data_IF_434674167883
#
_entry.id   IF_434674167883
#
_cell.length_a   1.000
_cell.length_b   1.000
_cell.length_c   1.000
_cell.angle_alpha   90.00
_cell.angle_beta   90.00
_cell.angle_gamma   90.00
#
_symmetry.space_group_name_H-M   'P 1'
#
loop_
_entity.id
_entity.type
_entity.pdbx_description
1 polymer ?
#
# COMPACT_ATOMS: atom_id res chain seq x y z
N UNK A 1 27.91 12.41 14.50
CA UNK A 1 28.19 14.06 14.16
C UNK A 1 28.55 14.83 13.27
N UNK A 2 28.00 14.94 11.92
CA UNK A 2 29.27 15.44 10.87
C UNK A 2 29.00 16.75 10.25
N UNK A 3 29.46 18.06 10.65
CA UNK A 3 29.51 19.53 10.47
C UNK A 3 29.36 19.58 8.85
N UNK A 4 29.10 20.05 7.72
CA UNK A 4 29.28 20.66 6.66
C UNK A 4 28.51 21.81 6.59
N UNK A 5 30.08 22.85 5.67
CA UNK A 5 29.38 24.25 5.79
C UNK A 5 29.64 24.72 4.27
N UNK A 6 28.77 24.71 3.56
CA UNK A 6 28.64 25.32 2.23
C UNK A 6 28.47 26.78 1.79
N UNK A 7 29.50 27.58 1.55
CA UNK A 7 29.39 28.67 1.56
C UNK A 7 28.58 29.39 0.48
N UNK A 8 27.51 29.92 1.01
CA UNK A 8 26.86 30.73 -0.31
C UNK A 8 25.22 31.13 0.13
N UNK A 9 24.64 30.19 0.99
CA UNK A 9 23.55 30.19 2.00
C UNK A 9 24.30 29.80 2.92
N UNK A 10 24.10 30.77 3.92
CA UNK A 10 23.95 30.28 5.55
C UNK A 10 22.55 29.12 5.96
N UNK A 11 23.05 27.64 5.28
CA UNK A 11 21.75 26.77 6.09
C UNK A 11 22.38 26.11 7.66
N UNK A 12 22.33 27.04 8.43
CA UNK A 12 22.58 27.00 9.93
C UNK A 12 21.55 25.62 9.94
N UNK A 13 21.82 24.23 10.22
CA UNK A 13 21.37 23.05 10.75
C UNK A 13 21.99 22.12 11.12
N UNK A 14 21.80 21.39 12.58
CA UNK A 14 22.18 19.79 12.62
C UNK A 14 22.00 18.92 11.79
N UNK A 15 22.82 18.78 10.71
CA UNK A 15 22.82 17.02 10.48
C UNK A 15 23.00 15.79 11.00
N UNK A 16 21.79 15.15 11.05
CA UNK A 16 21.82 13.83 11.47
C UNK A 16 21.13 12.88 10.48
N UNK A 17 21.00 11.44 10.84
CA UNK A 17 20.71 10.34 10.37
C UNK A 17 19.21 10.38 11.44
N UNK A 18 18.36 10.94 10.27
CA UNK A 18 16.83 10.83 11.28
C UNK A 18 16.23 9.89 11.09
N UNK A 19 16.00 8.70 11.81
CA UNK A 19 15.30 7.98 11.39
C UNK A 19 13.73 7.93 12.04
N UNK A 20 12.80 7.01 11.19
CA UNK A 20 11.20 7.01 12.20
C UNK A 20 11.67 6.15 13.63
N UNK A 21 10.68 6.37 14.66
CA UNK A 21 10.85 5.62 15.69
C UNK A 21 10.65 4.55 15.57
N UNK A 22 11.26 3.73 16.35
CA UNK A 22 11.12 2.05 16.89
C UNK A 22 9.64 1.81 16.58
N UNK A 23 8.90 2.86 17.44
CA UNK A 23 7.35 2.96 17.81
C UNK A 23 6.90 3.06 16.44
N UNK A 24 6.95 4.00 15.55
CA UNK A 24 6.69 3.83 14.23
C UNK A 24 6.54 2.36 13.29
N UNK A 25 7.84 2.15 13.57
CA UNK A 25 7.55 0.84 12.55
C UNK A 25 7.54 -0.31 13.27
N UNK A 26 6.99 -0.44 14.80
CA UNK A 26 6.38 -1.37 15.18
C UNK A 26 4.57 -1.61 14.68
N UNK A 27 4.47 0.13 15.16
CA UNK A 27 3.09 0.26 14.79
C UNK A 27 2.42 -0.44 13.36
N UNK A 28 3.60 -0.13 11.84
CA UNK A 28 2.96 -0.41 10.82
C UNK A 28 3.34 -1.69 10.73
N UNK A 29 3.84 -2.48 11.57
CA UNK A 29 4.08 -4.10 11.44
C UNK A 29 2.98 -4.88 12.04
N UNK A 30 2.50 -4.74 12.91
CA UNK A 30 1.61 -4.78 13.41
C UNK A 30 0.23 -4.44 13.05
N UNK A 31 0.28 -3.53 12.60
CA UNK A 31 -1.31 -2.99 11.79
C UNK A 31 -1.14 -4.38 10.69
N UNK A 32 0.18 -4.38 9.93
CA UNK A 32 -0.10 -5.11 8.63
C UNK A 32 -0.23 -6.71 9.02
N UNK A 33 -0.05 -7.04 10.05
CA UNK A 33 -0.15 -8.38 10.34
C UNK A 33 -1.72 -8.32 10.87
N UNK A 34 -2.21 -7.44 11.35
CA UNK A 34 -3.89 -7.42 11.34
C UNK A 34 -4.69 -7.74 10.36
N UNK A 35 -4.20 -6.91 9.49
CA UNK A 35 -4.90 -6.53 7.98
C UNK A 35 -4.55 -8.04 7.29
N UNK A 36 -3.75 -8.67 7.19
CA UNK A 36 -3.25 -9.90 6.58
C UNK A 36 -4.29 -11.20 7.57
N UNK A 37 -4.31 -11.14 8.99
CA UNK A 37 -5.12 -11.96 9.36
C UNK A 37 -6.73 -11.84 8.91
N UNK A 38 -6.79 -10.39 9.07
CA UNK A 38 -8.72 -9.80 8.49
C UNK A 38 -8.67 -10.34 7.12
N UNK A 39 -7.78 -10.02 6.36
CA UNK A 39 -7.77 -10.77 4.93
C UNK A 39 -7.93 -12.08 4.90
N UNK A 40 -7.14 -12.88 5.43
CA UNK A 40 -7.68 -14.71 5.43
C UNK A 40 -9.20 -14.79 5.98
N UNK A 41 -9.33 -14.55 7.09
CA UNK A 41 -10.74 -14.28 7.52
C UNK A 41 -11.77 -14.44 6.11
N UNK A 42 -11.68 -13.23 5.80
CA UNK A 42 -12.85 -12.99 4.45
C UNK A 42 -12.60 -13.72 3.60
N UNK A 43 -11.17 -14.12 2.98
CA UNK A 43 -10.99 -15.08 2.17
C UNK A 43 -11.23 -15.94 2.09
N UNK A 44 -11.12 -16.72 3.70
CA UNK A 44 -11.72 -17.87 4.05
C UNK A 44 -13.69 -18.01 3.79
N UNK A 45 -14.32 -17.06 4.35
CA UNK A 45 -15.86 -16.89 4.16
C UNK A 45 -16.25 -16.65 2.49
N UNK A 46 -15.25 -15.88 1.64
CA UNK A 46 -15.61 -16.17 0.21
C UNK A 46 -15.12 -17.30 -0.51
N UNK A 47 -14.68 -18.05 -0.01
CA UNK A 47 -13.78 -19.13 -0.65
C UNK A 47 -14.99 -19.95 -0.48
N UNK A 48 -15.51 -20.03 0.69
CA UNK A 48 -16.34 -21.16 1.34
C UNK A 48 -17.72 -20.96 0.84
N UNK A 49 -18.33 -19.78 0.78
CA UNK A 49 -19.77 -19.28 0.78
C UNK A 49 -20.30 -18.49 -0.72
N UNK A 50 -19.30 -17.90 -1.03
CA UNK A 50 -19.47 -17.27 -2.21
C UNK A 50 -18.78 -18.08 -3.74
N UNK A 51 -17.89 -18.68 -3.54
CA UNK A 51 -17.00 -18.95 -5.02
C UNK A 51 -18.19 -20.28 -5.36
N UNK A 52 -18.24 -21.01 -4.52
CA UNK A 52 -19.14 -22.79 -5.07
C UNK A 52 -20.89 -22.65 -5.49
N UNK A 53 -20.87 -21.06 -5.21
CA UNK A 53 -22.59 -21.16 -5.42
C UNK A 53 -21.82 -20.38 -7.17
N UNK A 54 -20.91 -19.77 -7.05
CA UNK A 54 -20.64 -19.16 -8.75
C UNK A 54 -19.97 -20.11 -10.10
N UNK A 55 -19.42 -21.29 -9.26
CA UNK A 55 -18.91 -22.29 -10.14
C UNK A 55 -20.03 -23.85 -10.38
N UNK A 56 -20.84 -23.80 -9.38
CA UNK A 56 -21.84 -24.75 -9.19
C UNK A 56 -23.15 -24.40 -8.91
N UNK A 57 -24.22 -24.54 -9.45
CA UNK A 57 -25.64 -23.93 -9.49
C UNK A 57 -26.92 -24.24 -8.04
N UNK A 58 -26.06 -24.27 -7.01
CA UNK A 58 -26.68 -24.32 -6.23
C UNK A 58 -27.24 -23.81 -5.40
N UNK A 59 -28.63 -23.94 -4.76
CA UNK A 59 -29.67 -23.29 -4.45
C UNK A 59 -29.57 -21.99 -3.55
N UNK A 60 -28.37 -21.86 -3.38
CA UNK A 60 -28.26 -20.35 -2.39
C UNK A 60 -28.60 -19.30 -3.50
N UNK A 61 -29.25 -18.65 -2.88
CA UNK A 61 -29.83 -17.17 -4.21
C UNK A 61 -28.79 -16.41 -4.27
N UNK A 62 -28.51 -15.91 -4.90
CA UNK A 62 -27.63 -15.04 -5.41
C UNK A 62 -27.97 -13.30 -4.87
N UNK A 63 -28.88 -13.16 -4.10
CA UNK A 63 -29.71 -12.43 -3.39
C UNK A 63 -28.86 -12.83 -1.84
N UNK A 64 -28.64 -13.98 -1.07
CA UNK A 64 -27.97 -13.89 -0.12
C UNK A 64 -26.43 -13.39 -0.30
N UNK A 65 -25.74 -13.91 -1.47
CA UNK A 65 -24.48 -13.39 -1.29
C UNK A 65 -24.08 -11.88 -1.68
N UNK A 66 -24.90 -11.21 -1.85
CA UNK A 66 -25.09 -9.88 -2.42
C UNK A 66 -25.05 -8.79 -0.60
N UNK A 67 -26.09 -9.87 -0.01
CA UNK A 67 -26.48 -9.31 1.36
C UNK A 67 -25.37 -9.48 1.78
N UNK A 68 -24.64 -10.51 2.23
CA UNK A 68 -23.35 -10.82 2.56
C UNK A 68 -22.19 -9.83 2.28
N UNK A 69 -22.01 -9.75 0.92
CA UNK A 69 -20.77 -9.10 0.76
C UNK A 69 -21.53 -7.62 0.72
N UNK A 70 -22.28 -6.50 0.26
CA UNK A 70 -22.51 -5.26 0.19
C UNK A 70 -23.81 -5.14 1.69
N UNK A 71 -24.16 -5.92 2.13
CA UNK A 71 -24.61 -5.63 3.69
C UNK A 71 -23.80 -6.26 5.31
N UNK A 72 -22.15 -6.78 4.75
CA UNK A 72 -21.59 -7.11 5.66
C UNK A 72 -20.33 -6.83 5.89
N UNK A 73 -19.68 -7.71 4.88
CA UNK A 73 -18.31 -7.62 4.12
C UNK A 73 -17.73 -6.21 3.85
N UNK A 74 -18.58 -5.61 2.86
CA UNK A 74 -17.74 -4.27 2.27
C UNK A 74 -18.34 -2.92 3.49
N UNK A 75 -19.08 -2.92 4.29
CA UNK A 75 -19.35 -2.07 5.56
C UNK A 75 -17.99 -2.73 6.31
N UNK A 76 -17.95 -3.81 6.34
CA UNK A 76 -16.79 -4.12 7.60
C UNK A 76 -15.50 -4.11 7.16
N UNK A 77 -15.09 -4.01 6.22
CA UNK A 77 -13.84 -3.42 5.71
C UNK A 77 -13.96 -1.53 6.04
N UNK A 78 -14.95 -0.75 5.48
CA UNK A 78 -14.73 0.70 6.04
C UNK A 78 -14.94 1.15 7.36
N UNK A 79 -15.57 0.51 8.31
CA UNK A 79 -15.94 0.42 9.27
C UNK A 79 -14.69 0.75 10.42
N UNK A 80 -14.60 -0.78 9.98
CA UNK A 80 -13.19 -1.90 11.13
C UNK A 80 -11.83 -0.42 11.56
N UNK A 81 -11.16 -0.24 10.49
CA UNK A 81 -10.13 0.44 10.34
C UNK A 81 -10.42 1.81 11.36
N UNK A 82 -11.43 2.69 11.02
CA UNK A 82 -11.86 3.64 11.74
C UNK A 82 -12.30 3.02 13.42
N UNK A 83 -12.46 2.17 13.67
CA UNK A 83 -13.04 1.65 15.31
C UNK A 83 -11.93 0.97 15.91
N UNK A 84 -10.61 0.54 15.02
CA UNK A 84 -9.28 0.29 15.55
C UNK A 84 -8.43 1.29 15.91
N UNK A 85 -8.54 2.60 14.93
CA UNK A 85 -7.91 3.83 15.32
C UNK A 85 -8.42 4.21 16.22
N UNK A 86 -10.00 4.92 16.04
CA UNK A 86 -10.66 5.19 17.67
C UNK A 86 -10.20 4.37 19.30
N UNK A 87 -10.40 2.78 19.22
CA UNK A 87 -9.99 2.55 19.91
C UNK A 87 -8.50 1.99 20.28
N UNK A 88 -7.13 2.54 19.74
CA UNK A 88 -5.80 2.05 20.01
C UNK A 88 -5.93 3.90 19.85
N UNK A 89 -6.52 4.89 19.46
CA UNK A 89 -5.64 6.42 19.71
C UNK A 89 -4.66 6.43 19.06
N UNK A 90 -4.69 5.63 18.22
CA UNK A 90 -3.22 5.84 16.82
C UNK A 90 -3.66 7.47 16.17
N UNK A 91 -2.52 8.08 16.69
CA UNK A 91 -2.60 9.30 15.73
C UNK A 91 -1.78 9.78 14.42
N UNK A 92 -1.33 8.92 14.08
CA UNK A 92 0.48 8.63 13.19
C UNK A 92 -0.67 8.15 11.97
N UNK A 93 -0.35 9.33 10.92
CA UNK A 93 -1.33 9.70 9.99
C UNK A 93 -0.66 8.82 8.59
N UNK A 94 0.44 7.93 8.61
CA UNK A 94 0.79 6.75 7.84
C UNK A 94 0.28 5.40 8.27
N UNK A 95 0.60 5.07 9.82
CA UNK A 95 -0.33 3.80 10.59
C UNK A 95 -1.55 3.99 9.66
N UNK A 96 -2.05 4.79 10.56
CA UNK A 96 -3.73 5.07 9.94
C UNK A 96 -3.74 4.86 8.47
N UNK A 97 -3.16 5.42 7.52
CA UNK A 97 -3.21 4.89 6.25
C UNK A 97 -3.08 3.06 5.45
N UNK A 98 -1.82 3.05 6.46
CA UNK A 98 -1.23 1.39 6.20
C UNK A 98 -2.46 0.16 6.69
N UNK A 99 -3.25 1.04 7.93
CA UNK A 99 -4.27 0.03 8.01
C UNK A 99 -5.76 0.43 7.22
N UNK A 100 -5.86 1.06 6.73
CA UNK A 100 -6.46 1.45 5.84
C UNK A 100 -6.87 1.35 4.25
N UNK A 101 -5.97 1.05 4.13
CA UNK A 101 -4.99 0.64 2.69
C UNK A 101 -5.77 -0.21 2.12
N UNK A 102 -5.10 -1.97 2.87
CA UNK A 102 -5.71 -3.13 2.52
C UNK A 102 -7.10 -3.44 2.52
N UNK A 103 -8.07 -2.60 3.48
CA UNK A 103 -9.40 -2.59 3.76
C UNK A 103 -10.45 -2.76 2.16
N UNK A 104 -9.94 -1.36 1.61
CA UNK A 104 -10.09 -0.61 0.37
C UNK A 104 -10.10 -1.97 -0.62
N UNK A 105 -9.11 -2.99 -0.70
CA UNK A 105 -8.38 -3.71 -1.36
C UNK A 105 -9.38 -4.61 -1.31
N UNK A 106 -9.46 -5.25 0.14
CA UNK A 106 -10.45 -6.46 0.31
C UNK A 106 -11.75 -6.15 -0.01
N UNK A 107 -12.45 -4.90 -0.15
CA UNK A 107 -13.93 -4.28 -0.64
C UNK A 107 -13.50 -4.54 -2.03
N UNK A 108 -12.92 -4.63 -3.12
CA UNK A 108 -12.31 -4.54 -4.51
C UNK A 108 -12.77 -6.37 -4.19
N UNK A 109 -11.95 -6.64 -3.90
CA UNK A 109 -11.77 -8.18 -3.84
C UNK A 109 -12.99 -9.20 -3.53
N UNK A 110 -14.32 -8.52 -2.96
CA UNK A 110 -15.11 -8.95 -2.26
C UNK A 110 -15.82 -8.90 -3.39
N UNK A 111 -16.39 -7.60 -4.49
CA UNK A 111 -16.81 -7.62 -5.48
C UNK A 111 -16.80 -8.17 -6.47
N UNK A 112 -15.35 -8.80 -6.91
CA UNK A 112 -14.89 -9.19 -7.52
C UNK A 112 -15.47 -10.96 -8.04
N UNK A 113 -15.36 -11.13 -6.22
CA UNK A 113 -15.72 -12.57 -5.96
C UNK A 113 -17.18 -12.72 -6.22
N UNK A 114 -18.07 -12.06 -5.95
CA UNK A 114 -19.76 -11.79 -6.16
C UNK A 114 -19.74 -11.72 -7.16
N UNK A 115 -19.56 -11.10 -8.35
CA UNK A 115 -19.50 -10.81 -9.64
C UNK A 115 -19.04 -12.10 -10.68
N UNK A 116 -17.84 -12.98 -9.90
CA UNK A 116 -17.54 -13.80 -10.59
C UNK A 116 -16.54 -13.67 -11.22
N UNK A 117 -15.63 -12.64 -10.87
CA UNK A 117 -14.94 -12.33 -11.70
C UNK A 117 -13.58 -13.18 -11.16
N UNK A 118 -12.94 -13.22 -10.41
CA UNK A 118 -11.96 -14.19 -9.64
C UNK A 118 -11.70 -15.04 -10.70
N UNK A 119 -9.81 -15.13 -10.88
CA UNK A 119 -9.22 -15.96 -11.84
C UNK A 119 -9.62 -17.22 -11.44
N UNK A 120 -9.83 -18.24 -12.77
CA UNK A 120 -10.03 -19.59 -12.25
C UNK A 120 -8.63 -19.76 -11.76
N UNK A 121 -7.74 -19.95 -12.00
CA UNK A 121 -6.37 -20.44 -11.27
C UNK A 121 -6.12 -20.36 -9.38
N UNK A 122 -7.07 -19.26 -9.08
CA UNK A 122 -7.14 -18.83 -7.85
C UNK A 122 -8.11 -19.79 -6.83
N UNK A 123 -8.71 -19.89 -7.69
CA UNK A 123 -10.03 -21.14 -7.17
C UNK A 123 -9.79 -22.03 -6.58
N UNK A 124 -8.69 -22.44 -7.33
CA UNK A 124 -8.44 -24.51 -7.21
C UNK A 124 -8.12 -24.45 -6.00
N UNK A 125 -7.67 -23.92 -5.20
CA UNK A 125 -7.58 -24.37 -3.96
C UNK A 125 -7.63 -23.65 -2.66
N UNK A 126 -7.89 -23.55 -1.51
CA UNK A 126 -8.01 -22.59 -0.52
C UNK A 126 -7.07 -21.87 -0.07
N UNK A 127 -5.55 -21.82 -0.27
CA UNK A 127 -4.80 -22.04 0.24
C UNK A 127 -4.02 -20.23 -0.71
N UNK A 128 -4.52 -20.99 -2.20
CA UNK A 128 -4.42 -19.87 -3.42
C UNK A 128 -5.03 -18.55 -3.39
N UNK A 129 -6.50 -18.92 -3.24
CA UNK A 129 -7.25 -17.99 -2.95
C UNK A 129 -7.39 -16.98 -1.50
N UNK A 130 -6.24 -17.72 -0.61
CA UNK A 130 -6.26 -16.70 0.91
C UNK A 130 -4.82 -16.12 0.40
N UNK A 131 -3.93 -16.35 -0.26
CA UNK A 131 -2.64 -15.32 -0.55
C UNK A 131 -3.02 -14.59 -1.55
N UNK A 132 -3.95 -14.72 -2.49
CA UNK A 132 -4.25 -14.10 -3.55
C UNK A 132 -4.92 -12.68 -2.89
N UNK A 133 -5.90 -12.97 -1.93
CA UNK A 133 -7.52 -12.30 -1.84
C UNK A 133 -6.76 -11.37 -0.10
N UNK A 134 -5.60 -12.07 0.89
CA UNK A 134 -4.80 -11.45 1.55
C UNK A 134 -3.68 -10.67 1.49
N UNK A 135 -3.20 -10.48 0.45
CA UNK A 135 -1.92 -9.62 0.01
C UNK A 135 -2.77 -8.48 -0.60
N UNK A 136 -1.98 -7.44 -0.82
CA UNK A 136 -2.17 -6.55 -1.00
C UNK A 136 -1.63 -6.19 -2.44
N UNK A 137 0.10 -6.74 -2.95
CA UNK A 137 0.64 -7.00 -4.00
C UNK A 137 -0.21 -8.01 -5.16
N UNK A 138 -0.33 -7.64 -6.01
CA UNK A 138 -0.65 -9.07 -7.07
C UNK A 138 0.50 -9.56 -7.58
N UNK A 139 -0.16 -11.33 -7.67
CA UNK A 139 0.82 -11.93 -8.42
C UNK A 139 1.20 -12.24 -9.76
N UNK A 140 2.33 -12.62 -10.53
CA UNK A 140 2.57 -12.52 -11.36
C UNK A 140 1.57 -13.87 -12.53
N UNK A 141 0.59 -13.71 -12.88
CA UNK A 141 0.58 -15.08 -13.86
C UNK A 141 0.81 -14.77 -15.48
N UNK A 142 1.27 -16.26 -15.92
CA UNK A 142 1.73 -15.90 -17.21
C UNK A 142 0.53 -16.09 -18.11
N UNK A 143 0.56 -15.19 -19.15
CA UNK A 143 -0.58 -14.87 -19.97
C UNK A 143 -1.36 -15.90 -20.57
N UNK A 144 -0.26 -17.22 -21.53
CA UNK A 144 -0.12 -17.98 -22.05
C UNK A 144 -0.79 -19.25 -21.58
N UNK A 145 -0.64 -19.38 -20.49
CA UNK A 145 -1.34 -20.77 -19.27
C UNK A 145 -2.02 -20.62 -18.44
N UNK A 146 -2.09 -19.14 -17.99
CA UNK A 146 -2.64 -18.70 -16.71
C UNK A 146 -2.10 -18.87 -15.49
N UNK A 147 -1.22 -19.67 -15.36
CA UNK A 147 -0.30 -20.44 -14.58
C UNK A 147 0.58 -19.19 -13.50
N UNK A 148 0.97 -19.32 -12.13
CA UNK A 148 1.54 -18.91 -11.62
C UNK A 148 3.25 -18.66 -11.78
N UNK A 149 3.63 -17.33 -11.72
CA UNK A 149 4.87 -17.19 -12.15
C UNK A 149 6.04 -17.83 -10.68
N UNK A 150 6.77 -18.65 -10.88
CA UNK A 150 7.77 -18.98 -9.58
C UNK A 150 8.64 -17.74 -9.55
N UNK A 151 8.83 -17.33 -8.46
CA UNK A 151 9.94 -16.37 -8.12
C UNK A 151 11.47 -17.41 -8.18
N UNK A 152 12.30 -16.75 -8.71
CA UNK A 152 13.60 -17.01 -9.41
C UNK A 152 14.24 -16.21 -7.93
N UNK A 153 15.53 -17.13 -7.65
CA UNK A 153 16.34 -16.34 -6.46
C UNK A 153 16.82 -14.91 -6.74
N UNK A 154 16.95 -14.70 -8.47
CA UNK A 154 17.55 -13.79 -8.63
C UNK A 154 16.54 -12.34 -8.27
N UNK A 155 15.30 -12.92 -8.52
CA UNK A 155 13.81 -12.01 -8.63
C UNK A 155 14.01 -11.86 -6.43
N UNK A 156 13.75 -12.31 -6.15
CA UNK A 156 14.07 -12.41 -4.36
C UNK A 156 15.15 -11.53 -4.31
N UNK A 157 16.48 -11.34 -4.73
CA UNK A 157 17.30 -10.55 -4.54
C UNK A 157 16.90 -9.26 -4.84
N UNK A 158 16.50 -8.88 -6.25
CA UNK A 158 15.87 -7.51 -6.86
C UNK A 158 15.06 -6.88 -5.69
N UNK A 159 14.14 -7.93 -5.27
CA UNK A 159 12.79 -7.38 -4.65
C UNK A 159 13.13 -6.66 -3.05
N UNK A 160 14.28 -7.55 -2.38
CA UNK A 160 15.02 -7.61 -0.98
C UNK A 160 16.20 -6.18 -1.49
N UNK A 161 16.96 -5.83 -2.56
CA UNK A 161 17.72 -4.35 -3.12
C UNK A 161 16.68 -3.37 -3.27
N UNK A 162 15.50 -3.72 -3.67
CA UNK A 162 14.83 -2.75 -3.97
C UNK A 162 13.72 -2.06 -2.88
N UNK A 163 13.70 -3.12 -1.94
CA UNK A 163 12.93 -2.47 -0.53
C UNK A 163 14.25 -2.16 0.24
N UNK A 164 15.40 -2.40 0.37
CA UNK A 164 16.22 -1.86 1.43
C UNK A 164 16.61 -0.36 0.22
N UNK A 165 16.82 -0.19 -1.20
CA UNK A 165 16.81 1.25 -1.58
C UNK A 165 16.03 2.31 -1.37
N UNK A 166 14.80 1.46 -0.89
CA UNK A 166 13.43 2.54 -1.00
C UNK A 166 13.73 2.76 0.86
N UNK A 167 13.49 1.88 1.53
CA UNK A 167 14.15 2.33 2.73
C UNK A 167 15.40 3.34 3.20
N UNK A 168 16.36 3.36 2.80
CA UNK A 168 17.48 3.91 2.85
C UNK A 168 17.55 5.44 2.03
N UNK A 169 16.03 5.79 0.91
CA UNK A 169 15.95 6.65 0.29
C UNK A 169 14.74 7.64 1.27
N UNK A 170 13.95 7.19 1.93
CA UNK A 170 13.07 7.45 3.05
C UNK A 170 13.74 8.00 3.98
N UNK A 171 15.09 7.00 4.49
CA UNK A 171 15.91 8.13 5.48
C UNK A 171 16.86 9.13 5.36
N UNK A 172 16.90 9.37 3.96
CA UNK A 172 17.81 9.92 3.21
C UNK A 172 17.16 11.51 3.18
N UNK A 173 15.53 11.40 2.83
CA UNK A 173 15.00 12.55 2.63
C UNK A 173 14.34 12.94 3.81
N UNK A 174 13.94 11.95 5.13
CA UNK A 174 14.27 12.39 6.69
C UNK A 174 15.07 13.53 6.78
N UNK A 175 16.44 12.99 6.61
CA UNK A 175 17.42 13.08 7.61
C UNK A 175 17.87 14.85 6.68
N UNK A 176 17.64 14.74 5.59
CA UNK A 176 17.53 16.33 4.91
C UNK A 176 17.09 17.25 5.05
N UNK A 177 15.77 16.78 5.02
CA UNK A 177 14.29 18.10 5.55
C UNK A 177 14.12 17.79 7.20
N UNK A 178 14.74 17.34 7.63
CA UNK A 178 14.77 17.15 9.54
C UNK A 178 14.97 18.65 9.92
N UNK A 179 16.05 19.44 9.64
CA UNK A 179 16.43 20.63 9.95
C UNK A 179 15.69 21.59 9.78
N UNK A 180 14.70 21.71 8.82
CA UNK A 180 13.36 22.40 8.71
C UNK A 180 12.71 22.59 9.14
N UNK A 181 12.43 21.63 10.23
CA UNK A 181 11.00 21.02 11.10
C UNK A 181 10.18 20.21 9.91
N UNK A 182 10.64 19.62 8.98
CA UNK A 182 10.02 18.75 8.17
C UNK A 182 9.46 17.81 8.62
N UNK A 183 8.11 17.52 9.28
CA UNK A 183 7.50 16.56 9.86
C UNK A 183 6.99 16.34 9.14
N UNK A 184 7.09 14.51 8.25
CA UNK A 184 6.25 13.93 6.98
C UNK A 184 4.91 13.40 7.97
N UNK A 185 3.79 14.10 7.42
CA UNK A 185 2.86 13.21 7.87
C UNK A 185 1.91 13.87 9.57
N UNK A 186 2.55 15.08 9.73
CA UNK A 186 1.98 15.63 11.03
C UNK A 186 0.46 15.00 11.15
N UNK A 187 0.05 14.77 12.60
CA UNK A 187 -1.56 14.73 13.11
C UNK A 187 -2.26 15.60 12.25
N UNK A 188 -3.24 15.30 12.26
CA UNK A 188 -4.42 16.25 11.32
C UNK A 188 -5.02 17.40 12.26
N UNK A 189 -4.47 17.86 12.96
CA UNK A 189 -4.89 18.96 12.80
C UNK A 189 -3.72 19.96 12.00
N UNK A 190 -3.97 19.50 11.04
CA UNK A 190 -3.43 20.50 9.57
C UNK A 190 -4.95 21.16 9.38
N UNK A 191 -4.76 22.85 10.34
CA UNK A 191 -5.52 23.92 10.11
C UNK A 191 -6.17 23.81 9.02
N UNK A 192 -7.18 23.94 8.75
CA UNK A 192 -7.66 24.86 7.43
C UNK A 192 -7.11 26.22 7.58
N UNK A 193 -5.45 25.39 6.97
CA UNK A 193 -4.86 27.23 6.19
C UNK A 193 -6.04 26.88 4.71
N UNK A 194 -7.16 27.58 5.44
CA UNK A 194 -8.24 28.30 4.15
C UNK A 194 -7.36 28.46 3.16
N UNK A 195 -6.53 28.14 1.78
CA UNK A 195 -6.06 28.59 0.96
C UNK A 195 -7.02 29.47 0.41
N UNK A 196 -6.81 30.64 0.63
CA UNK A 196 -7.82 31.80 0.51
C UNK A 196 -7.90 32.05 -1.00
N UNK A 197 -6.97 31.70 -2.14
CA UNK A 197 -6.44 32.26 -3.39
C UNK A 197 -5.92 31.17 -4.13
N UNK A 198 -6.15 31.09 -5.42
CA UNK A 198 -5.38 30.10 -6.19
C UNK A 198 -3.78 30.38 -6.40
N UNK A 199 -3.42 31.99 -5.83
CA UNK A 199 -1.92 32.37 -5.79
C UNK A 199 -1.32 31.37 -4.62
N UNK A 200 -1.66 31.27 -3.48
CA UNK A 200 -1.56 30.47 -2.71
C UNK A 200 -1.29 28.87 -3.03
N UNK A 201 -1.99 28.46 -3.49
CA UNK A 201 -1.66 27.14 -4.69
C UNK A 201 -0.29 27.29 -5.49
N UNK A 202 -0.21 28.23 -6.13
CA UNK A 202 1.10 28.18 -6.71
C UNK A 202 1.72 28.47 -6.15
N UNK A 203 1.93 29.03 -4.58
CA UNK A 203 3.61 29.76 -3.89
C UNK A 203 4.51 28.93 -3.93
N UNK A 204 5.93 29.12 -4.85
CA UNK A 204 7.24 28.26 -4.79
C UNK A 204 7.03 27.26 -3.64
N UNK A 205 6.69 27.65 -2.66
CA UNK A 205 6.89 26.76 -0.84
C UNK A 205 5.95 25.81 -0.59
N UNK A 206 4.47 26.31 -1.03
CA UNK A 206 3.74 25.51 -1.25
C UNK A 206 3.94 24.16 -2.05
N UNK A 207 4.43 24.69 -3.12
CA UNK A 207 4.68 23.48 -4.36
C UNK A 207 5.80 22.86 -3.94
N UNK A 208 6.63 23.21 -3.08
CA UNK A 208 8.03 22.56 -3.02
C UNK A 208 7.50 21.34 -1.92
N UNK A 209 6.78 21.94 -0.95
CA UNK A 209 5.95 20.72 0.05
C UNK A 209 5.17 19.49 -0.56
N UNK A 210 4.63 20.23 -1.21
CA UNK A 210 3.73 19.32 -1.91
C UNK A 210 4.61 18.36 -2.78
N UNK A 211 5.43 18.95 -3.28
CA UNK A 211 6.96 17.86 -4.13
C UNK A 211 7.68 16.86 -3.00
N UNK A 212 7.36 17.52 -2.13
CA UNK A 212 8.55 17.01 -0.92
C UNK A 212 7.71 15.82 -0.28
N UNK A 213 6.39 16.41 -0.29
CA UNK A 213 5.19 15.31 0.28
C UNK A 213 5.09 14.21 -0.71
N UNK A 214 4.97 14.46 -1.68
CA UNK A 214 4.53 12.92 -3.22
C UNK A 214 5.67 12.87 -3.22
N UNK A 215 7.13 12.81 -3.30
CA UNK A 215 8.39 11.99 -3.13
C UNK A 215 8.76 10.81 -1.92
N UNK A 216 7.77 11.33 -0.73
CA UNK A 216 8.11 10.59 0.50
C UNK A 216 6.40 9.74 0.63
N UNK A 217 5.08 10.38 -0.02
CA UNK A 217 3.98 9.01 -0.12
C UNK A 217 4.66 8.19 -1.38
N UNK A 218 5.38 8.59 -2.33
CA UNK A 218 5.76 7.72 -2.91
C UNK A 218 6.55 6.56 -2.53
N UNK A 219 7.83 6.72 -1.72
CA UNK A 219 8.70 6.01 -1.62
C UNK A 219 8.23 5.25 -0.11
N UNK A 220 6.73 5.94 0.76
CA UNK A 220 6.25 4.92 1.78
C UNK A 220 5.39 3.57 1.03
N UNK A 221 4.50 4.10 -0.13
CA UNK A 221 3.79 3.29 -0.67
C UNK A 221 4.32 2.11 -1.54
N UNK A 222 5.82 2.95 -1.80
CA UNK A 222 7.12 1.79 -2.54
C UNK A 222 7.57 0.84 -1.32
N UNK A 223 7.71 0.97 -0.42
CA UNK A 223 8.33 -0.03 0.82
C UNK A 223 7.15 -0.49 0.63
N UNK A 224 5.91 -0.03 1.51
CA UNK A 224 4.75 -1.26 1.37
C UNK A 224 4.83 -2.30 0.58
N UNK A 225 4.41 -1.70 -0.84
CA UNK A 225 4.62 -2.85 -2.12
C UNK A 225 5.82 -3.48 -2.64
N UNK A 226 7.03 -3.05 -1.82
CA UNK A 226 8.32 -3.91 -2.12
C UNK A 226 8.06 -5.64 -0.90
N UNK A 227 8.45 -4.34 0.50
CA UNK A 227 8.42 -5.38 1.32
C UNK A 227 6.83 -6.41 1.19
N UNK A 228 5.94 -6.31 1.63
CA UNK A 228 5.15 -7.33 0.84
C UNK A 228 5.12 -8.04 -0.41
N UNK A 229 5.61 -7.62 -1.43
CA UNK A 229 5.82 -9.05 -2.85
C UNK A 229 7.40 -9.87 -2.33
N UNK A 230 8.37 -8.90 -1.02
CA UNK A 230 8.94 -9.83 -0.69
C UNK A 230 9.15 -10.99 0.34
N UNK A 231 8.04 -10.47 0.60
CA UNK A 231 7.56 -11.10 1.83
C UNK A 231 6.68 -12.53 0.90
N UNK A 232 5.92 -12.35 0.15
CA UNK A 232 5.29 -13.18 -0.45
C UNK A 232 6.21 -14.51 -1.90
N UNK A 233 7.23 -13.63 -2.21
CA UNK A 233 7.96 -14.13 -2.77
C UNK A 233 9.21 -15.03 -1.66
N UNK A 234 9.15 -15.14 -0.95
CA UNK A 234 9.46 -16.04 0.46
C UNK A 234 9.17 -16.61 1.18
N UNK A 235 7.87 -16.49 1.38
CA UNK A 235 6.83 -17.26 1.93
C UNK A 235 6.42 -18.42 1.27
N UNK A 236 5.82 -18.27 0.01
CA UNK A 236 4.93 -18.99 -1.02
C UNK A 236 6.13 -19.49 -2.43
N UNK A 237 7.41 -18.91 -2.68
CA UNK A 237 7.71 -18.96 -3.68
C UNK A 237 6.92 -18.14 -5.34
N UNK A 238 6.24 -17.43 -5.01
CA UNK A 238 5.55 -16.69 -6.08
C UNK A 238 6.06 -15.74 -6.35
N UNK A 239 6.12 -15.33 -7.75
CA UNK A 239 6.56 -14.11 -8.17
C UNK A 239 5.34 -12.91 -8.24
N UNK A 240 6.34 -11.53 -7.53
CA UNK A 240 5.38 -10.73 -7.13
C UNK A 240 5.30 -9.49 -8.32
N UNK A 241 4.00 -8.77 -8.55
CA UNK A 241 4.39 -7.59 -9.90
C UNK A 241 4.24 -6.43 -8.61
N UNK A 242 5.33 -5.96 -8.95
CA UNK A 242 6.15 -4.24 -8.49
C UNK A 242 4.90 -3.31 -8.85
N UNK A 243 4.59 -2.54 -7.53
CA UNK A 243 3.53 -1.80 -7.41
C UNK A 243 3.65 -1.06 -8.05
N UNK A 244 4.86 0.04 -7.77
CA UNK A 244 5.52 1.11 -8.28
C UNK A 244 6.75 1.50 -9.13
N UNK A 245 7.04 2.34 -10.18
CA UNK A 245 7.83 2.28 -10.99
C UNK A 245 8.27 3.70 -11.11
N UNK A 246 8.60 4.15 -10.05
CA UNK A 246 9.45 5.43 -9.68
C UNK A 246 8.72 6.39 -10.54
N UNK A 247 7.33 6.53 -10.22
CA UNK A 247 6.36 7.53 -10.78
C UNK A 247 6.82 8.96 -11.35
N UNK A 248 6.95 9.66 -9.83
CA UNK A 248 7.91 10.94 -9.72
C UNK A 248 8.70 11.01 -10.32
N UNK A 249 9.76 10.96 -10.77
CA UNK A 249 10.72 11.38 -11.30
C UNK A 249 11.06 10.97 -12.31
N UNK A 250 10.52 9.90 -13.14
CA UNK A 250 10.62 9.20 -14.30
C UNK A 250 9.68 9.15 -15.31
N UNK A 251 8.73 9.72 -14.83
CA UNK A 251 7.26 10.11 -15.71
C UNK A 251 7.38 10.93 -16.37
N UNK A 252 7.23 10.55 -17.71
CA UNK A 252 7.24 11.58 -18.82
C UNK A 252 6.06 12.35 -19.24
N UNK A 253 4.81 12.37 -18.59
CA UNK A 253 3.60 13.03 -19.24
C UNK A 253 2.90 12.21 -18.26
N UNK A 254 1.72 12.87 -17.74
CA UNK A 254 0.82 12.68 -16.57
C UNK A 254 -0.18 10.88 -17.20
N UNK A 255 -0.09 10.90 -18.38
CA UNK A 255 -0.31 9.28 -18.84
C UNK A 255 0.93 8.30 -18.46
N UNK A 256 1.74 8.49 -18.59
CA UNK A 256 2.85 7.67 -18.36
C UNK A 256 2.98 6.99 -16.60
N UNK A 257 2.49 8.29 -16.27
CA UNK A 257 2.49 8.35 -14.48
C UNK A 257 1.38 7.27 -14.12
N UNK A 258 -0.09 7.23 -14.37
CA UNK A 258 -0.93 7.06 -14.08
C UNK A 258 -1.09 5.80 -14.88
N UNK A 259 -0.48 5.40 -16.00
CA UNK A 259 -0.68 4.53 -16.82
C UNK A 259 -0.11 3.21 -16.63
N UNK A 260 0.92 3.72 -16.07
CA UNK A 260 2.85 3.04 -15.94
C UNK A 260 3.38 2.92 -15.29
N UNK A 261 3.38 3.42 -14.14
CA UNK A 261 4.04 3.95 -12.89
C UNK A 261 3.77 3.75 -11.92
N UNK A 262 2.23 4.44 -11.60
CA UNK A 262 1.32 5.18 -10.96
C UNK A 262 1.00 3.77 -10.42
N UNK A 263 1.04 2.78 -9.00
CA UNK A 263 -0.71 2.08 -8.76
C UNK A 263 -0.38 0.52 -9.68
N UNK A 264 0.79 0.01 -10.34
CA UNK A 264 0.85 -0.31 -11.57
C UNK A 264 -0.40 -2.15 -10.88
N UNK A 265 -0.12 -2.46 -9.84
CA UNK A 265 -1.26 -3.66 -9.27
C UNK A 265 -3.17 -2.90 -9.65
N UNK A 266 -3.05 -2.04 -9.96
CA UNK A 266 -4.58 -1.75 -10.34
C UNK A 266 -4.88 -1.07 -11.55
N UNK A 267 -4.01 -0.67 -12.92
CA UNK A 267 -4.32 -0.55 -13.97
C UNK A 267 -2.89 -1.91 -15.06
N UNK A 268 -2.40 -3.01 -14.29
CA UNK A 268 -1.40 -3.39 -15.04
C UNK A 268 -2.04 -4.90 -15.89
#
# INVERSE_FOLDING_TARGET
MLFFTLSGLRIEGTYGISSPSLQFWFGCTLVMVMDVIFGLMISSILYYYVLPTNLKQTSISKSNIYVLGFGVIIPCCYLLPYAVIDATGIQNSVVRFTLSAPMVFYAFRCVEAMCGFVPPVVTSSPLDYAIYYATPTELMFDRKNGQRVMATSQDIRRSLIGTTKTLITILILMSLFSPYNYEPFQSMNAREESLSSIRDYLDMKHLGNCLITAMMFQQLVGLFGSATALAIEVMTGYRAVESMRNPVMEATSPSDFWGRRWNVAVHG
#
